data_IF_457651474237
#
_entry.id   IF_457651474237
#
_cell.length_a   1.000
_cell.length_b   1.000
_cell.length_c   1.000
_cell.angle_alpha   90.00
_cell.angle_beta   90.00
_cell.angle_gamma   90.00
#
_symmetry.space_group_name_H-M   'P 1'
#
loop_
_entity.id
_entity.type
_entity.pdbx_description
1 polymer ?
#
# COMPACT_ATOMS: atom_id res chain seq x y z
N UNK A 1 -3.70 30.81 -24.59
CA UNK A 1 -3.62 30.85 -23.00
C UNK A 1 -4.82 29.94 -22.40
N UNK A 2 -4.47 28.71 -21.48
CA UNK A 2 -5.82 28.49 -20.54
C UNK A 2 -6.14 29.31 -19.65
N UNK A 3 -7.27 29.41 -19.46
CA UNK A 3 -8.34 29.92 -18.37
C UNK A 3 -8.11 29.62 -17.24
N UNK A 4 -7.62 30.73 -16.17
CA UNK A 4 -7.15 30.25 -14.56
C UNK A 4 -8.10 29.86 -13.99
N UNK A 5 -9.26 29.68 -14.28
CA UNK A 5 -10.52 29.33 -13.60
C UNK A 5 -10.91 28.12 -14.15
N UNK A 6 -9.81 27.18 -15.41
CA UNK A 6 -9.96 26.14 -16.00
C UNK A 6 -8.41 25.36 -15.05
N UNK A 7 -7.78 25.89 -15.62
CA UNK A 7 -6.45 25.52 -14.37
C UNK A 7 -6.49 25.27 -12.87
N UNK A 8 -7.67 26.03 -12.50
CA UNK A 8 -7.70 25.74 -10.86
C UNK A 8 -8.73 24.45 -10.71
N UNK A 9 -9.75 24.34 -11.75
CA UNK A 9 -10.43 22.99 -11.78
C UNK A 9 -10.18 22.03 -11.88
N UNK A 10 -9.06 22.08 -13.19
CA UNK A 10 -8.20 20.73 -13.04
C UNK A 10 -7.66 20.40 -11.62
N UNK A 11 -6.49 21.18 -11.11
CA UNK A 11 -5.93 21.13 -10.12
C UNK A 11 -6.69 20.52 -8.82
N UNK A 12 -7.67 21.27 -8.55
CA UNK A 12 -8.68 20.51 -7.58
C UNK A 12 -8.89 19.08 -7.87
N UNK A 13 -9.73 18.69 -8.90
CA UNK A 13 -10.08 17.15 -9.29
C UNK A 13 -8.84 16.44 -9.08
N UNK A 14 -7.43 16.52 -9.96
CA UNK A 14 -6.16 16.00 -9.22
C UNK A 14 -5.90 15.79 -7.80
N UNK A 15 -6.17 16.76 -7.47
CA UNK A 15 -5.96 16.86 -5.71
C UNK A 15 -6.85 15.65 -4.79
N UNK A 16 -8.54 15.64 -5.73
CA UNK A 16 -9.47 14.72 -4.95
C UNK A 16 -9.39 13.47 -5.27
N UNK A 17 -8.69 13.29 -6.31
CA UNK A 17 -8.04 11.73 -7.13
C UNK A 17 -6.79 11.26 -6.60
N UNK A 18 -6.20 12.29 -6.18
CA UNK A 18 -5.02 11.57 -5.02
C UNK A 18 -4.87 10.89 -4.14
N UNK A 19 -5.93 11.97 -3.37
CA UNK A 19 -6.62 11.14 -2.15
C UNK A 19 -7.44 10.24 -1.93
N UNK A 20 -8.17 9.78 -3.35
CA UNK A 20 -9.05 8.91 -3.23
C UNK A 20 -7.69 7.45 -4.13
N UNK A 21 -6.43 7.86 -4.06
CA UNK A 21 -6.28 6.80 -4.77
C UNK A 21 -4.73 6.36 -3.13
N UNK A 22 -4.50 7.70 -2.55
CA UNK A 22 -4.01 7.42 -0.91
C UNK A 22 -4.97 6.55 -0.42
N UNK A 23 -6.06 6.83 -0.43
CA UNK A 23 -6.90 5.92 0.58
C UNK A 23 -7.12 4.47 0.04
N UNK A 24 -7.05 4.41 -1.21
CA UNK A 24 -7.39 3.02 -1.89
C UNK A 24 -6.17 2.40 -1.87
N UNK A 25 -4.83 3.04 -1.57
CA UNK A 25 -3.44 2.31 -1.38
C UNK A 25 -3.48 1.92 0.61
N UNK A 26 -3.91 2.59 1.07
CA UNK A 26 -4.08 2.24 2.75
C UNK A 26 -4.63 1.14 2.74
N UNK A 27 -5.66 0.91 2.08
CA UNK A 27 -6.86 -0.42 2.47
C UNK A 27 -6.00 -1.33 1.55
N UNK A 28 -5.53 -1.25 0.92
CA UNK A 28 -4.65 -2.36 0.16
C UNK A 28 -3.69 -2.84 0.97
N UNK A 29 -3.10 -1.80 1.51
CA UNK A 29 -1.69 -2.16 2.36
C UNK A 29 -2.48 -2.81 4.18
N UNK A 30 -3.48 -2.33 4.27
CA UNK A 30 -4.13 -3.11 5.28
C UNK A 30 -4.19 -4.62 4.74
N UNK A 31 -5.22 -4.83 3.95
CA UNK A 31 -5.10 -6.34 3.76
C UNK A 31 -3.89 -7.19 3.10
N UNK A 32 -3.19 -6.66 3.06
CA UNK A 32 -1.76 -7.10 2.18
C UNK A 32 -0.92 -7.29 4.40
N UNK A 33 -1.21 -6.36 4.84
CA UNK A 33 -0.61 -6.78 6.16
C UNK A 33 -1.20 -8.12 7.56
N UNK A 34 -2.87 -7.88 6.65
CA UNK A 34 -3.55 -8.88 7.25
C UNK A 34 -3.34 -10.53 6.95
N UNK A 35 -2.80 -10.28 5.80
CA UNK A 35 -2.57 -11.80 4.96
C UNK A 35 -1.14 -11.99 5.37
N UNK A 36 -0.79 -10.97 5.13
CA UNK A 36 1.26 -11.47 6.17
C UNK A 36 0.83 -11.97 7.78
N UNK A 37 0.54 -11.63 8.49
CA UNK A 37 -0.14 -11.90 9.56
C UNK A 37 -0.80 -13.02 9.63
N UNK A 38 -1.68 -13.79 9.13
CA UNK A 38 -2.24 -14.61 9.08
C UNK A 38 -1.07 -15.80 8.76
N UNK A 39 -0.67 -15.47 7.81
CA UNK A 39 0.48 -17.03 7.19
C UNK A 39 1.88 -16.69 8.31
N UNK A 40 2.46 -16.02 9.12
CA UNK A 40 3.08 -15.45 9.74
C UNK A 40 2.84 -16.63 11.31
N UNK A 41 1.24 -16.19 11.54
CA UNK A 41 0.48 -17.47 12.53
C UNK A 41 0.42 -18.14 12.33
N UNK A 42 0.54 -19.04 10.70
CA UNK A 42 0.29 -19.81 10.45
C UNK A 42 1.59 -21.00 10.29
N UNK A 43 2.49 -20.41 11.17
CA UNK A 43 4.33 -20.60 10.52
C UNK A 43 4.49 -20.80 9.54
N UNK A 44 4.54 -20.27 8.47
CA UNK A 44 5.40 -20.11 6.99
C UNK A 44 6.49 -19.39 7.18
N UNK A 45 7.01 -19.62 6.52
CA UNK A 45 8.54 -18.83 6.41
C UNK A 45 8.46 -17.66 5.95
N UNK A 46 9.29 -16.62 6.19
CA UNK A 46 8.79 -15.45 5.24
C UNK A 46 9.18 -15.21 4.33
N UNK A 47 10.09 -16.23 3.21
CA UNK A 47 9.95 -16.40 1.88
C UNK A 47 8.69 -17.04 1.18
N UNK A 48 8.42 -17.69 1.68
CA UNK A 48 6.99 -18.29 1.28
C UNK A 48 5.74 -17.29 1.76
N UNK A 49 5.29 -16.03 2.71
CA UNK A 49 5.09 -15.39 2.70
C UNK A 49 5.26 -14.00 1.51
N UNK A 50 6.53 -13.82 1.30
CA UNK A 50 6.42 -12.83 0.35
C UNK A 50 6.01 -12.87 -0.74
N UNK A 51 6.67 -14.48 -1.09
CA UNK A 51 5.85 -14.79 -2.47
C UNK A 51 3.86 -15.27 -2.54
N UNK A 52 3.21 -15.62 -1.59
CA UNK A 52 2.12 -15.33 -1.63
C UNK A 52 1.45 -14.19 -1.50
N UNK A 53 2.00 -13.07 -0.58
CA UNK A 53 1.77 -12.08 -0.50
C UNK A 53 2.06 -11.70 -1.87
N UNK A 54 2.78 -11.99 -3.06
CA UNK A 54 3.49 -11.00 -3.82
C UNK A 54 4.19 -9.65 -3.91
N UNK A 55 4.86 -9.81 -2.63
CA UNK A 55 5.71 -8.40 -2.42
C UNK A 55 6.82 -8.95 -2.06
N UNK A 56 7.95 -7.96 -1.89
CA UNK A 56 9.27 -8.30 -0.86
C UNK A 56 9.47 -8.60 0.11
N UNK A 57 10.68 -9.30 0.19
CA UNK A 57 11.11 -9.82 1.88
C UNK A 57 10.86 -8.63 2.42
N UNK A 58 11.49 -7.59 2.01
CA UNK A 58 11.34 -6.46 2.75
C UNK A 58 10.40 -5.71 3.72
N UNK A 59 9.08 -6.11 2.49
CA UNK A 59 7.69 -5.53 2.73
C UNK A 59 6.83 -6.45 4.20
N UNK A 60 7.38 -7.73 4.15
CA UNK A 60 7.19 -8.66 5.03
C UNK A 60 7.74 -8.00 6.70
N UNK A 61 8.96 -8.08 6.35
CA UNK A 61 9.37 -7.35 7.75
C UNK A 61 8.65 -6.21 8.43
N UNK A 62 8.48 -4.86 7.44
CA UNK A 62 8.09 -3.73 7.47
C UNK A 62 6.00 -4.18 8.19
N UNK A 63 5.77 -5.38 6.88
CA UNK A 63 4.65 -5.41 7.97
C UNK A 63 4.28 -6.33 9.28
N UNK A 64 5.26 -6.71 9.58
CA UNK A 64 5.35 -7.59 10.75
C UNK A 64 6.08 -6.94 12.00
N UNK A 65 6.23 -5.33 11.41
CA UNK A 65 7.19 -4.46 12.45
C UNK A 65 8.50 -4.78 13.15
N UNK A 66 9.18 -5.73 12.51
CA UNK A 66 10.33 -6.52 13.00
C UNK A 66 11.75 -5.61 12.49
N UNK A 67 12.42 -5.32 13.40
CA UNK A 67 13.79 -4.56 12.29
C UNK A 67 14.27 -5.93 11.33
N UNK A 68 15.21 -4.95 10.63
CA UNK A 68 15.46 -5.68 9.19
C UNK A 68 16.97 -6.48 9.94
N UNK A 69 16.91 -7.59 9.83
CA UNK A 69 18.39 -8.69 9.91
C UNK A 69 18.72 -8.88 8.60
#
# INVERSE_FOLDING_TARGET
MEDPETARGTLTALAEERTAVEQQLEALWERTRRAIREADDAGLNRREIAALARVSPQTVYKALGRPEQ
#
